data_IF_301389947901
#
_entry.id   IF_301389947901
#
_cell.length_a   1.000
_cell.length_b   1.000
_cell.length_c   1.000
_cell.angle_alpha   90.00
_cell.angle_beta   90.00
_cell.angle_gamma   90.00
#
_symmetry.space_group_name_H-M   'P 1'
#
loop_
_entity.id
_entity.type
_entity.pdbx_description
1 polymer ?
#
# COMPACT_ATOMS: atom_id res chain seq x y z
N UNK A 1 39.99 -18.34 -5.07
CA UNK A 1 39.02 -17.69 -5.63
C UNK A 1 37.89 -17.68 -4.74
N UNK A 2 38.16 -16.94 -3.32
CA UNK A 2 37.05 -16.47 -2.23
C UNK A 2 35.67 -16.59 -2.90
N UNK A 3 34.55 -16.92 -2.76
CA UNK A 3 33.30 -16.79 -2.59
C UNK A 3 32.79 -15.32 -2.07
N UNK A 4 32.67 -14.50 -2.53
CA UNK A 4 31.77 -13.07 -2.35
C UNK A 4 30.97 -13.56 -1.52
N UNK A 5 30.71 -13.82 -0.01
CA UNK A 5 29.36 -13.82 0.63
C UNK A 5 28.88 -12.59 0.15
N UNK A 6 27.66 -13.36 -0.56
CA UNK A 6 26.60 -12.33 -1.37
C UNK A 6 25.95 -11.87 0.02
N UNK A 7 25.50 -10.61 0.72
CA UNK A 7 24.67 -10.05 1.59
C UNK A 7 23.10 -10.50 1.60
N UNK A 8 22.53 -11.13 2.11
CA UNK A 8 21.61 -11.13 1.90
C UNK A 8 20.29 -10.07 0.61
N UNK A 9 19.72 -10.03 0.35
CA UNK A 9 19.07 -8.87 -0.85
C UNK A 9 18.00 -8.50 0.26
N UNK A 10 17.92 -7.19 0.14
CA UNK A 10 17.40 -6.38 1.46
C UNK A 10 15.63 -6.39 1.42
N UNK A 11 14.70 -6.25 2.44
CA UNK A 11 13.42 -6.70 3.11
C UNK A 11 12.81 -6.04 1.66
N UNK A 12 12.81 -4.98 1.25
CA UNK A 12 12.46 -4.40 -0.13
C UNK A 12 12.43 -5.00 -1.13
N UNK A 13 13.02 -5.80 -1.58
CA UNK A 13 13.55 -7.04 -2.26
C UNK A 13 12.97 -7.78 -2.38
N UNK A 14 13.02 -8.46 -1.35
CA UNK A 14 12.05 -9.51 -0.94
C UNK A 14 10.61 -9.13 -0.89
N UNK A 15 10.46 -8.47 -0.35
CA UNK A 15 8.78 -8.07 -0.52
C UNK A 15 7.98 -7.87 -1.80
N UNK A 16 8.90 -7.34 -2.64
CA UNK A 16 8.92 -7.00 -4.00
C UNK A 16 8.37 -8.02 -4.98
N UNK A 17 9.26 -9.57 -4.63
CA UNK A 17 9.61 -10.43 -5.45
C UNK A 17 8.45 -11.63 -4.93
N UNK A 18 8.27 -11.27 -3.24
CA UNK A 18 6.93 -12.02 -2.69
C UNK A 18 5.53 -12.05 -3.31
N UNK A 19 5.22 -10.38 -3.82
CA UNK A 19 4.34 -10.05 -4.35
C UNK A 19 4.62 -9.96 -5.60
N UNK A 20 5.26 -10.27 -6.40
CA UNK A 20 5.30 -10.86 -7.86
C UNK A 20 5.19 -8.47 -8.70
N UNK A 21 5.92 -8.07 -7.89
CA UNK A 21 5.69 -6.06 -8.54
C UNK A 21 4.28 -5.89 -8.29
N UNK A 22 3.13 -6.59 -7.43
CA UNK A 22 1.88 -5.93 -7.86
C UNK A 22 1.85 -4.82 -6.51
N UNK A 23 1.62 -3.95 -6.33
CA UNK A 23 0.67 -3.33 -4.72
C UNK A 23 -0.44 -4.74 -4.37
N UNK A 24 0.12 -5.07 -3.30
CA UNK A 24 -1.15 -6.51 -2.79
C UNK A 24 -2.27 -5.74 -2.44
N UNK A 25 -3.04 -4.76 -2.31
CA UNK A 25 -3.96 -4.46 -2.10
C UNK A 25 -4.87 -4.67 -3.43
N UNK A 26 -4.05 -3.68 -4.51
CA UNK A 26 -5.40 -3.47 -5.23
C UNK A 26 -4.25 -4.06 -6.96
N UNK A 27 -3.66 -4.45 -6.86
CA UNK A 27 -2.95 -5.65 -7.79
C UNK A 27 -2.26 -4.98 -9.12
N UNK A 28 -2.37 -3.50 -9.03
CA UNK A 28 -1.88 -2.53 -9.73
C UNK A 28 -0.42 -3.38 -9.78
N UNK A 29 0.06 -3.18 -11.37
CA UNK A 29 1.54 -3.46 -11.71
C UNK A 29 2.65 -2.43 -11.34
N UNK A 30 3.37 -2.29 -10.05
CA UNK A 30 4.27 -1.04 -9.85
C UNK A 30 5.05 -0.76 -11.01
N UNK A 31 5.44 -2.28 -11.96
CA UNK A 31 6.63 -2.09 -12.86
C UNK A 31 6.25 -1.40 -14.01
N UNK A 32 4.91 -1.00 -13.85
CA UNK A 32 4.24 -0.19 -15.60
C UNK A 32 5.24 0.67 -16.18
N UNK A 33 5.58 1.64 -15.15
CA UNK A 33 6.59 2.78 -15.33
C UNK A 33 7.26 3.56 -13.88
N UNK A 34 8.51 4.03 -14.77
CA UNK A 34 9.43 4.42 -13.83
C UNK A 34 8.59 5.46 -12.39
N UNK A 35 7.34 6.67 -12.94
CA UNK A 35 6.60 6.91 -11.91
C UNK A 35 6.03 6.06 -11.14
N UNK A 36 5.23 4.74 -11.74
CA UNK A 36 4.54 3.83 -10.69
C UNK A 36 5.32 3.42 -9.92
N UNK A 37 6.86 2.81 -10.53
CA UNK A 37 7.62 2.38 -9.42
C UNK A 37 8.21 3.03 -8.15
N UNK A 38 8.29 4.55 -8.84
CA UNK A 38 8.87 5.76 -7.99
C UNK A 38 7.94 5.65 -6.58
N UNK A 39 6.73 5.71 -6.99
CA UNK A 39 5.45 5.95 -6.15
C UNK A 39 5.10 4.69 -4.96
N UNK A 40 6.13 3.65 -5.18
CA UNK A 40 5.56 2.44 -4.65
C UNK A 40 6.30 2.59 -3.56
N UNK A 41 5.79 2.19 -2.72
CA UNK A 41 6.14 1.66 -1.28
C UNK A 41 6.09 0.32 -0.41
N UNK A 42 7.23 0.16 0.48
CA UNK A 42 7.64 -0.63 1.68
C UNK A 42 6.69 -0.59 2.26
N UNK A 43 5.30 -0.93 2.64
CA UNK A 43 4.19 -0.70 3.52
C UNK A 43 4.15 -1.74 4.77
N UNK A 44 4.09 -1.16 5.96
CA UNK A 44 3.83 -1.92 6.75
C UNK A 44 2.85 -1.79 7.38
N UNK A 45 2.03 -3.76 6.97
CA UNK A 45 0.61 -3.81 7.66
C UNK A 45 0.43 -3.41 9.08
N UNK A 46 0.90 -3.98 10.40
CA UNK A 46 0.72 -3.42 11.17
C UNK A 46 2.09 -2.25 11.30
N UNK A 47 1.37 -0.92 11.73
CA UNK A 47 1.61 0.22 11.51
C UNK A 47 3.25 0.46 12.86
N UNK A 48 4.52 1.17 12.77
CA UNK A 48 5.32 1.07 13.30
C UNK A 48 4.85 1.85 14.61
N UNK A 49 4.06 2.71 14.30
CA UNK A 49 3.80 3.15 16.00
C UNK A 49 2.74 2.37 17.37
N UNK A 50 2.64 0.93 16.25
CA UNK A 50 1.68 -0.43 16.80
C UNK A 50 2.66 -1.23 17.18
N UNK A 51 3.97 -1.22 16.82
CA UNK A 51 4.45 -2.76 16.26
C UNK A 51 6.05 -2.79 17.96
N UNK A 52 6.25 -1.59 17.84
CA UNK A 52 7.64 -1.47 18.33
C UNK A 52 8.66 -2.05 17.45
N UNK A 53 9.93 -2.29 17.74
CA UNK A 53 11.24 -2.49 17.05
C UNK A 53 11.42 -3.69 16.09
N UNK A 54 10.45 -4.69 16.11
CA UNK A 54 10.35 -5.99 15.38
C UNK A 54 10.85 -5.30 13.64
N UNK A 55 11.65 -6.01 13.18
CA UNK A 55 11.72 -5.88 11.55
C UNK A 55 11.82 -7.16 10.46
N UNK A 56 10.06 -7.83 10.86
CA UNK A 56 9.73 -8.76 10.05
C UNK A 56 8.72 -8.85 8.81
N UNK A 57 9.51 -10.07 7.62
CA UNK A 57 9.38 -9.59 6.04
C UNK A 57 7.92 -9.83 6.04
N UNK A 58 7.43 -10.43 7.00
CA UNK A 58 5.88 -10.56 7.04
C UNK A 58 4.80 -9.58 7.11
N UNK A 59 5.69 -8.78 7.94
CA UNK A 59 4.83 -7.36 8.49
C UNK A 59 4.92 -6.12 7.57
N UNK A 60 6.03 -6.35 5.74
CA UNK A 60 6.34 -5.52 4.80
C UNK A 60 5.66 -6.10 3.45
N UNK A 61 4.48 -5.45 2.56
CA UNK A 61 4.25 -5.51 1.53
C UNK A 61 4.27 -4.21 0.88
N UNK A 62 4.18 -4.84 -0.74
CA UNK A 62 4.09 -3.90 -1.71
C UNK A 62 2.92 -3.44 -1.98
N UNK A 63 2.76 -1.91 -1.80
CA UNK A 63 1.89 -0.74 -1.87
C UNK A 63 2.08 -0.09 -2.93
N UNK A 64 0.61 0.30 -3.67
CA UNK A 64 1.27 1.61 -4.44
C UNK A 64 0.98 2.83 -3.99
N UNK A 65 1.38 4.20 -4.13
CA UNK A 65 1.10 5.48 -2.61
C UNK A 65 0.13 5.14 -2.69
N UNK A 66 -1.15 5.61 -3.36
CA UNK A 66 -2.20 5.57 -3.34
C UNK A 66 -3.28 4.48 -2.08
N UNK A 67 -2.82 3.17 -2.12
CA UNK A 67 -3.37 2.51 -1.08
C UNK A 67 -2.53 2.75 -0.12
N UNK A 68 -1.25 2.97 -0.49
CA UNK A 68 -0.40 2.85 1.18
C UNK A 68 -1.06 4.43 1.88
N UNK A 69 -1.39 5.22 1.29
CA UNK A 69 -2.20 6.58 1.72
C UNK A 69 -3.44 6.59 2.52
N UNK A 70 -4.05 5.45 2.15
CA UNK A 70 -5.50 5.10 2.02
C UNK A 70 -5.56 4.50 3.31
N UNK A 71 -4.83 3.22 3.35
CA UNK A 71 -4.08 2.43 4.47
C UNK A 71 -3.75 3.30 5.80
N UNK A 72 -3.63 4.48 5.54
CA UNK A 72 -2.10 5.10 6.48
C UNK A 72 -2.29 4.21 8.09
N UNK A 73 -2.66 4.60 9.12
CA UNK A 73 -1.97 4.07 10.38
C UNK A 73 -3.72 2.92 10.93
N UNK A 74 -3.94 2.51 10.17
CA UNK A 74 -4.82 1.32 10.04
C UNK A 74 -4.29 0.21 10.33
N UNK A 75 -4.31 -0.31 11.33
CA UNK A 75 -4.23 -1.99 12.15
C UNK A 75 -4.92 -2.55 11.92
N UNK A 76 -4.41 -3.76 10.85
CA UNK A 76 -5.33 -5.08 10.15
C UNK A 76 -5.28 -5.92 10.82
N UNK A 77 -4.27 -6.22 12.30
CA UNK A 77 -4.15 -7.07 13.37
C UNK A 77 -4.06 -6.62 14.91
N UNK A 78 -4.98 -6.12 15.38
CA UNK A 78 -5.07 -5.18 17.04
C UNK A 78 -5.00 -5.90 18.05
N UNK A 79 -3.97 -6.09 18.61
CA UNK A 79 -3.33 -6.96 19.40
C UNK A 79 -2.54 -7.79 19.13
N UNK A 80 -2.32 -8.13 18.37
CA UNK A 80 -1.50 -9.33 17.78
C UNK A 80 -0.03 -8.58 16.24
N UNK A 81 0.77 -9.45 16.53
CA UNK A 81 1.74 -9.06 15.75
C UNK A 81 1.52 -9.97 13.99
N UNK A 82 1.87 -9.31 13.07
CA UNK A 82 1.66 -10.28 11.39
C UNK A 82 2.83 -11.13 11.66
N UNK A 83 2.22 -12.79 11.20
CA UNK A 83 2.46 -13.51 11.02
C UNK A 83 2.73 -14.27 9.20
N UNK A 84 3.69 -15.16 9.56
CA UNK A 84 3.10 -15.98 8.27
C UNK A 84 1.88 -16.75 8.11
N UNK A 85 1.03 -17.31 8.99
CA UNK A 85 -0.27 -17.55 8.92
C UNK A 85 -1.13 -16.56 9.10
N UNK A 86 -1.04 -15.46 9.55
CA UNK A 86 -2.08 -14.75 9.85
C UNK A 86 -1.82 -13.66 8.52
N UNK A 87 -0.98 -13.38 7.46
CA UNK A 87 -0.57 -12.74 6.66
C UNK A 87 -1.49 -11.98 6.19
N UNK A 88 -1.91 -13.56 5.16
CA UNK A 88 -3.66 -13.11 4.12
C UNK A 88 -4.76 -12.45 5.13
N UNK A 89 -4.77 -13.14 6.37
CA UNK A 89 -5.97 -12.43 7.11
C UNK A 89 -5.49 -10.80 7.03
N UNK A 90 -4.20 -10.39 7.55
CA UNK A 90 -3.83 -9.57 8.22
C UNK A 90 -4.27 -8.38 6.17
N UNK A 91 -3.41 -9.14 5.34
CA UNK A 91 -3.64 -8.27 4.05
C UNK A 91 -4.83 -8.17 3.55
N UNK A 92 -5.83 -9.32 3.57
CA UNK A 92 -7.30 -8.82 3.39
C UNK A 92 -8.60 -7.66 4.46
N UNK A 93 -7.78 -7.45 5.63
CA UNK A 93 -8.67 -6.46 6.39
C UNK A 93 -8.31 -5.64 6.06
N UNK A 94 -6.65 -5.23 5.64
CA UNK A 94 -6.56 -3.53 5.22
C UNK A 94 -7.33 -3.61 3.59
N UNK A 95 -7.28 -4.48 2.62
CA UNK A 95 -8.07 -4.42 1.38
C UNK A 95 -9.54 -4.04 1.90
N UNK A 96 -9.94 -4.55 2.89
CA UNK A 96 -11.26 -4.39 3.08
C UNK A 96 -11.44 -2.70 3.61
N UNK A 97 -10.94 -2.44 4.20
CA UNK A 97 -10.31 -1.17 4.84
C UNK A 97 -9.87 -0.04 3.25
N UNK A 98 -9.01 0.05 2.74
CA UNK A 98 -8.82 0.60 1.75
C UNK A 98 -9.92 0.56 0.88
N UNK A 99 -10.73 -0.52 1.10
CA UNK A 99 -12.00 -0.07 -0.50
C UNK A 99 -13.24 0.38 0.25
N UNK A 100 -13.27 0.58 1.56
CA UNK A 100 -14.49 1.26 1.94
C UNK A 100 -14.08 2.53 1.75
N UNK A 101 -12.49 3.34 2.16
CA UNK A 101 -12.29 4.79 1.68
C UNK A 101 -12.69 4.93 0.49
N UNK A 102 -11.91 3.88 -0.50
CA UNK A 102 -12.24 4.44 -2.38
C UNK A 102 -13.66 4.42 -2.64
N UNK A 103 -14.49 4.09 -1.65
CA UNK A 103 -16.17 3.98 -2.22
C UNK A 103 -16.69 5.17 -1.03
N UNK A 104 -15.92 5.79 -0.42
CA UNK A 104 -16.57 6.88 0.80
C UNK A 104 -17.57 6.64 1.69
N UNK A 105 -16.93 5.01 2.08
CA UNK A 105 -17.78 4.07 3.44
C UNK A 105 -17.16 4.71 4.21
N UNK A 106 -15.88 5.18 4.31
CA UNK A 106 -15.45 5.45 5.44
C UNK A 106 -14.90 6.89 5.48
N UNK A 107 -15.17 7.98 6.62
CA UNK A 107 -15.11 8.98 6.70
C UNK A 107 -13.66 9.76 6.32
N UNK A 108 -13.13 9.84 5.08
CA UNK A 108 -11.86 10.76 4.87
C UNK A 108 -12.19 11.98 3.80
N UNK A 109 -10.80 12.59 4.39
CA UNK A 109 -10.77 14.02 3.19
C UNK A 109 -10.56 13.07 1.83
N UNK A 110 -9.60 12.85 2.03
CA UNK A 110 -8.96 12.15 0.48
C UNK A 110 -10.29 11.51 -0.35
N UNK A 111 -10.99 10.99 0.09
CA UNK A 111 -12.34 10.75 -0.91
C UNK A 111 -12.76 11.56 -1.11
N UNK A 112 -13.03 12.46 -0.27
CA UNK A 112 -14.27 13.67 -0.70
C UNK A 112 -13.72 14.88 -1.32
N UNK A 113 -12.51 14.85 -0.95
CA UNK A 113 -11.99 16.29 -1.49
C UNK A 113 -10.78 15.23 -3.15
N UNK A 114 -11.23 14.00 -3.32
CA UNK A 114 -10.41 13.32 -4.82
C UNK A 114 -11.76 13.88 -5.15
N UNK A 115 -12.60 12.82 -5.16
CA UNK A 115 -13.97 13.25 -5.99
C UNK A 115 -14.77 14.42 -6.33
N UNK A 116 -14.29 15.39 -5.38
CA UNK A 116 -14.94 16.69 -5.60
C UNK A 116 -13.73 17.44 -6.80
N UNK A 117 -12.64 17.36 -6.92
CA UNK A 117 -11.92 17.46 -7.71
C UNK A 117 -12.36 16.75 -8.66
N UNK A 118 -12.14 15.79 -9.13
CA UNK A 118 -12.71 14.92 -10.30
C UNK A 118 -13.88 15.44 -10.99
N UNK A 119 -15.31 15.62 -9.96
CA UNK A 119 -16.27 15.68 -10.32
C UNK A 119 -16.13 17.61 -11.14
N UNK A 120 -15.93 18.13 -10.12
CA UNK A 120 -15.60 19.78 -10.58
C UNK A 120 -14.79 19.69 -11.28
N UNK A 121 -13.48 19.63 -11.52
CA UNK A 121 -12.67 19.77 -12.93
C UNK A 121 -13.13 19.20 -14.11
N UNK A 122 -13.79 18.63 -13.98
CA UNK A 122 -14.60 17.91 -15.15
C UNK A 122 -15.65 19.07 -15.46
N UNK A 123 -16.43 19.42 -14.84
CA UNK A 123 -17.41 21.01 -14.89
C UNK A 123 -16.71 22.37 -15.45
N UNK A 124 -15.77 22.59 -15.00
CA UNK A 124 -14.72 23.29 -15.17
C UNK A 124 -14.23 23.01 -16.60
N UNK A 125 -13.39 22.17 -16.90
CA UNK A 125 -13.31 22.12 -18.41
C UNK A 125 -14.30 21.77 -19.43
N UNK A 126 -15.09 21.40 -19.43
CA UNK A 126 -16.48 21.42 -20.17
C UNK A 126 -16.85 22.71 -20.46
N UNK A 127 -16.68 24.03 -19.57
CA UNK A 127 -17.31 25.18 -19.83
C UNK A 127 -16.40 25.60 -20.61
N UNK A 128 -14.62 25.71 -20.41
CA UNK A 128 -13.46 26.28 -21.21
C UNK A 128 -13.46 25.72 -22.39
N UNK A 129 -14.36 24.83 -23.24
CA UNK A 129 -14.12 24.16 -24.38
C UNK A 129 -15.38 25.14 -25.54
N UNK A 130 -16.32 25.79 -24.66
CA UNK A 130 -16.64 26.79 -25.33
C UNK A 130 -16.28 28.29 -25.96
#
# INVERSE_FOLDING_TARGET
>A
MTEASKQPRSTYYQAFVRDKFRCVYCEKDILESFDSFAASHLDHLKPESARGPCEDVWNRVTACGVCNSLKGAYDPVPGEHVTEENFATAVANAKDYIQKKRHGEANTSYFRDYQYWLEESAKIKAQSKR
#
